data_IF_392885964441
#
_entry.id   IF_392885964441
#
_cell.length_a   1.000
_cell.length_b   1.000
_cell.length_c   1.000
_cell.angle_alpha   90.00
_cell.angle_beta   90.00
_cell.angle_gamma   90.00
#
_symmetry.space_group_name_H-M   'P 1'
#
loop_
_entity.id
_entity.type
_entity.pdbx_description
1 polymer ?
#
# COMPACT_ATOMS: atom_id res chain seq x y z
N UNK A 1 17.67 11.09 12.45
CA UNK A 1 16.41 10.46 12.60
C UNK A 1 15.32 11.05 11.89
N UNK A 2 14.00 9.91 11.84
CA UNK A 2 13.06 10.08 11.49
C UNK A 2 12.36 9.71 9.53
N UNK A 3 12.18 8.53 9.75
CA UNK A 3 11.80 7.79 8.81
C UNK A 3 10.56 8.84 7.94
N UNK A 4 10.84 8.72 6.16
CA UNK A 4 10.14 8.85 5.75
C UNK A 4 8.61 8.45 5.07
N UNK A 5 7.79 7.92 6.00
CA UNK A 5 6.87 6.93 5.65
C UNK A 5 6.10 7.77 4.88
N UNK A 6 6.08 7.22 3.62
CA UNK A 6 5.24 7.61 2.30
C UNK A 6 4.19 7.01 2.69
N UNK A 7 2.52 7.37 3.28
CA UNK A 7 1.50 6.98 3.02
C UNK A 7 0.98 7.68 2.33
N UNK A 8 0.50 6.56 1.62
CA UNK A 8 -0.69 7.29 0.03
C UNK A 8 -1.92 6.59 1.32
N UNK A 9 -2.14 7.84 2.16
CA UNK A 9 -3.61 7.35 2.72
C UNK A 9 -4.62 8.00 2.27
N UNK A 10 -5.88 7.35 1.66
CA UNK A 10 -6.84 8.11 0.77
C UNK A 10 -7.28 9.78 1.17
N UNK A 11 -6.90 10.32 2.75
CA UNK A 11 -6.99 11.04 3.69
C UNK A 11 -6.43 11.82 3.54
N UNK A 12 -5.33 11.59 3.03
CA UNK A 12 -3.70 12.70 2.83
C UNK A 12 -4.53 14.34 2.19
N UNK A 13 -5.26 14.10 1.55
CA UNK A 13 -5.71 15.42 0.95
C UNK A 13 -6.86 16.00 0.93
N UNK A 14 -7.18 17.10 2.33
CA UNK A 14 -7.92 17.25 2.86
C UNK A 14 -8.73 18.26 1.95
N UNK A 15 -7.87 18.58 1.31
CA UNK A 15 -8.61 19.37 -0.24
C UNK A 15 -9.29 19.03 -1.17
N UNK A 16 -9.33 17.62 -1.07
CA UNK A 16 -10.36 16.62 -2.28
C UNK A 16 -11.80 16.68 -1.03
N UNK A 17 -11.75 16.47 0.26
CA UNK A 17 -12.78 16.90 0.89
C UNK A 17 -13.74 18.17 1.51
N UNK A 18 -13.05 18.81 0.70
CA UNK A 18 -13.16 19.95 0.57
C UNK A 18 -14.87 20.64 -0.53
N UNK A 19 -15.72 20.93 -0.06
CA UNK A 19 -16.76 21.82 -1.07
C UNK A 19 -16.54 22.25 -1.69
N UNK A 20 -15.20 23.09 -1.95
CA UNK A 20 -14.97 24.35 -2.98
C UNK A 20 -13.97 23.39 -3.73
N UNK A 21 -13.54 22.56 -3.69
CA UNK A 21 -12.73 21.72 -4.82
C UNK A 21 -13.62 21.21 -6.16
N UNK A 22 -13.00 21.84 -6.73
CA UNK A 22 -14.02 21.12 -8.27
C UNK A 22 -13.14 20.22 -9.00
N UNK A 23 -13.14 19.23 -9.17
CA UNK A 23 -12.80 17.97 -9.82
C UNK A 23 -12.80 18.32 -11.00
N UNK A 24 -11.11 18.28 -11.99
CA UNK A 24 -11.53 18.67 -13.61
C UNK A 24 -12.19 16.91 -13.59
N UNK A 25 -12.89 17.11 -14.85
CA UNK A 25 -13.80 15.76 -15.54
C UNK A 25 -12.33 14.76 -16.13
N UNK A 26 -12.60 14.00 -15.58
CA UNK A 26 -11.41 12.62 -15.57
C UNK A 26 -10.47 12.56 -13.93
N UNK A 27 -10.74 13.29 -13.52
CA UNK A 27 -10.14 13.34 -12.12
C UNK A 27 -10.00 11.93 -11.34
N UNK A 28 -9.33 11.19 -11.05
CA UNK A 28 -9.23 9.96 -9.92
C UNK A 28 -8.94 10.61 -8.43
N UNK A 29 -9.76 10.65 -7.71
CA UNK A 29 -9.81 11.09 -6.20
C UNK A 29 -9.91 9.93 -5.28
N UNK A 30 -9.48 9.00 -5.56
CA UNK A 30 -9.29 7.79 -4.71
C UNK A 30 -8.69 6.31 -5.23
N UNK A 31 -7.01 6.13 -5.26
CA UNK A 31 -7.40 4.22 -5.24
C UNK A 31 -7.10 3.84 -3.78
N UNK A 32 -7.94 2.22 -3.82
CA UNK A 32 -7.25 1.68 -2.49
C UNK A 32 -6.97 0.53 -3.13
N UNK A 33 -5.56 -0.40 -2.54
CA UNK A 33 -5.42 -1.75 -3.01
C UNK A 33 -6.61 -2.49 -2.73
N UNK A 34 -7.05 -3.35 -3.55
CA UNK A 34 -7.55 -4.72 -3.19
C UNK A 34 -7.42 -5.82 -2.29
N UNK A 35 -8.40 -5.65 -1.59
CA UNK A 35 -7.86 -6.81 -0.56
C UNK A 35 -7.50 -8.06 -1.10
N UNK A 36 -8.25 -9.04 -2.10
CA UNK A 36 -7.22 -9.89 -2.93
C UNK A 36 -6.15 -9.96 -3.38
N UNK A 37 -5.31 -8.56 -3.67
CA UNK A 37 -4.29 -8.16 -4.84
C UNK A 37 -3.52 -8.21 -3.24
N UNK A 38 -3.97 -7.70 -2.26
CA UNK A 38 -3.09 -7.47 -0.76
C UNK A 38 -3.02 -8.71 -0.46
N UNK A 39 -4.05 -9.56 -0.54
CA UNK A 39 -3.49 -11.19 0.80
C UNK A 39 -2.67 -12.06 -0.93
N UNK A 40 -2.68 -11.88 -2.27
CA UNK A 40 -1.98 -12.63 -3.12
C UNK A 40 -0.54 -12.53 -2.59
N UNK A 41 -0.41 -10.84 -2.70
CA UNK A 41 1.35 -10.42 -2.74
C UNK A 41 1.98 -10.76 -1.13
N UNK A 42 0.70 -10.63 -0.02
CA UNK A 42 1.20 -11.05 1.39
C UNK A 42 1.33 -12.10 1.55
N UNK A 43 0.68 -13.58 0.79
CA UNK A 43 1.17 -14.81 1.02
C UNK A 43 1.74 -15.32 0.39
N UNK A 44 2.26 -14.62 -0.85
CA UNK A 44 3.61 -15.21 -1.78
C UNK A 44 4.94 -14.31 -1.19
N UNK A 45 4.79 -13.39 -0.54
CA UNK A 45 5.86 -12.21 0.09
C UNK A 45 6.76 -13.37 1.81
N UNK A 46 4.99 -13.88 2.34
CA UNK A 46 5.53 -13.97 3.15
C UNK A 46 5.97 -15.77 2.71
N UNK A 47 5.93 -16.33 2.19
CA UNK A 47 6.15 -17.71 2.08
C UNK A 47 7.68 -17.80 1.67
N UNK A 48 7.97 -17.11 0.52
CA UNK A 48 9.25 -16.51 0.02
C UNK A 48 10.27 -16.02 0.94
N UNK A 49 10.29 -14.96 2.43
CA UNK A 49 10.38 -14.83 3.31
C UNK A 49 11.08 -15.45 4.29
N UNK A 50 10.09 -16.68 4.66
CA UNK A 50 10.30 -17.53 5.55
C UNK A 50 11.19 -18.56 5.75
N UNK A 51 12.29 -18.71 4.07
CA UNK A 51 13.36 -19.15 4.04
C UNK A 51 14.52 -18.72 4.24
N UNK A 52 14.24 -17.26 4.21
CA UNK A 52 15.61 -16.25 4.23
C UNK A 52 16.18 -16.64 5.65
N UNK A 53 17.32 -15.41 4.80
CA UNK A 53 18.59 -15.56 6.12
C UNK A 53 18.27 -14.13 7.32
N UNK A 54 17.38 -13.33 7.11
CA UNK A 54 16.50 -12.34 7.96
C UNK A 54 15.64 -13.72 8.58
N UNK A 55 15.20 -14.66 8.23
CA UNK A 55 14.03 -15.36 8.72
C UNK A 55 14.80 -16.62 9.89
N UNK A 56 15.42 -16.83 8.93
CA UNK A 56 17.11 -18.29 9.80
C UNK A 56 17.75 -17.98 10.26
N UNK A 57 18.32 -16.76 10.58
CA UNK A 57 19.79 -16.13 10.81
C UNK A 57 19.77 -16.23 12.24
N UNK A 58 19.11 -16.70 13.45
CA UNK A 58 19.45 -16.86 14.60
C UNK A 58 19.13 -15.81 15.73
N UNK A 59 19.34 -14.62 15.21
CA UNK A 59 19.11 -13.23 16.32
C UNK A 59 18.21 -12.49 15.44
N UNK A 60 17.51 -12.06 17.13
CA UNK A 60 16.21 -10.75 17.02
C UNK A 60 16.74 -9.73 16.28
N UNK A 61 16.11 -9.72 14.81
CA UNK A 61 16.94 -8.75 13.95
C UNK A 61 15.61 -7.58 13.83
N UNK A 62 16.03 -6.52 14.09
CA UNK A 62 14.83 -5.27 14.01
C UNK A 62 14.48 -5.51 12.04
N UNK A 63 14.52 -6.30 11.59
CA UNK A 63 13.46 -7.02 10.20
C UNK A 63 12.34 -7.63 10.62
N UNK A 64 12.81 -8.45 11.93
CA UNK A 64 11.66 -9.28 12.15
C UNK A 64 10.95 -9.06 13.55
N UNK A 65 9.10 -8.82 13.11
CA UNK A 65 8.20 -9.41 14.26
C UNK A 65 7.08 -9.72 14.44
N UNK A 66 7.22 -10.76 15.70
CA UNK A 66 6.44 -12.05 15.85
C UNK A 66 6.76 -13.05 14.70
N UNK A 67 8.22 -13.17 14.90
CA UNK A 67 8.70 -14.61 13.81
C UNK A 67 8.29 -14.23 12.62
N UNK A 68 8.01 -13.16 12.07
CA UNK A 68 7.79 -12.75 10.35
C UNK A 68 8.50 -11.73 9.88
N UNK A 69 8.73 -11.63 9.12
CA UNK A 69 10.16 -10.94 8.05
C UNK A 69 8.91 -9.53 7.56
N UNK A 70 8.98 -8.41 8.21
CA UNK A 70 8.18 -7.35 7.91
C UNK A 70 8.58 -6.12 7.00
N UNK A 71 9.75 -6.30 6.41
CA UNK A 71 10.54 -4.69 6.46
C UNK A 71 11.32 -5.00 4.58
N UNK A 72 11.20 -6.25 4.50
CA UNK A 72 12.21 -6.88 3.17
C UNK A 72 11.46 -7.63 1.70
N UNK A 73 11.70 -7.44 0.79
CA UNK A 73 11.43 -7.50 -0.27
C UNK A 73 11.88 -9.12 -0.75
N UNK A 74 11.31 -10.37 -0.81
CA UNK A 74 12.41 -11.52 -1.37
C UNK A 74 13.21 -11.61 -2.27
N UNK A 75 13.00 -10.96 -3.36
CA UNK A 75 13.68 -10.95 -5.01
C UNK A 75 14.74 -10.54 -5.03
N UNK A 76 15.50 -10.20 -6.38
CA UNK A 76 15.86 -9.60 -7.03
C UNK A 76 15.09 -7.71 -7.28
N UNK A 77 16.51 -7.17 -7.45
CA UNK A 77 15.85 -5.49 -7.71
C UNK A 77 15.03 -5.53 -9.40
N UNK A 78 15.41 -6.11 -9.64
CA UNK A 78 15.42 -6.51 -11.50
C UNK A 78 13.33 -7.19 -11.56
N UNK A 79 13.54 -8.16 -10.42
CA UNK A 79 12.20 -8.58 -10.39
C UNK A 79 11.33 -7.82 -9.69
N UNK A 80 12.03 -7.08 -8.46
CA UNK A 80 10.95 -5.71 -8.00
C UNK A 80 10.63 -4.80 -9.61
N UNK A 81 11.92 -4.87 -10.05
CA UNK A 81 11.71 -3.54 -10.71
C UNK A 81 10.47 -4.02 -12.15
N UNK A 82 10.51 -5.22 -12.55
CA UNK A 82 9.78 -6.11 -13.43
C UNK A 82 8.32 -5.92 -13.13
N UNK A 83 7.97 -6.19 -11.97
CA UNK A 83 6.48 -6.31 -11.02
C UNK A 83 6.15 -4.87 -11.10
N UNK A 84 7.00 -3.61 -11.09
CA UNK A 84 6.04 -2.91 -10.59
C UNK A 84 6.42 -1.67 -11.87
N UNK A 85 6.88 -1.88 -13.04
CA UNK A 85 6.90 -1.11 -14.61
C UNK A 85 5.97 -1.04 -14.74
N UNK A 86 4.42 -1.31 -14.54
CA UNK A 86 3.21 -0.85 -15.24
C UNK A 86 2.35 -0.63 -14.15
N UNK A 87 1.51 0.18 -13.99
CA UNK A 87 0.49 0.05 -13.06
C UNK A 87 -0.65 -0.59 -13.79
N UNK A 88 -1.45 -1.41 -12.60
CA UNK A 88 -2.56 -2.37 -13.19
C UNK A 88 -3.07 -2.21 -12.29
N UNK A 89 -4.57 -1.20 -13.13
CA UNK A 89 -5.75 -0.94 -12.41
C UNK A 89 -6.61 -1.92 -11.92
N UNK A 90 -6.31 -3.40 -11.94
CA UNK A 90 -7.17 -4.50 -11.51
C UNK A 90 -7.25 -4.80 -10.36
N UNK A 91 -5.70 -4.14 -9.47
CA UNK A 91 -4.94 -4.55 -8.45
C UNK A 91 -6.08 -3.53 -7.53
N UNK A 92 -6.97 -2.09 -7.80
CA UNK A 92 -7.21 -1.52 -7.37
C UNK A 92 -8.42 -0.84 -7.60
N UNK A 93 -9.49 -0.47 -6.57
CA UNK A 93 -10.48 0.60 -6.12
C UNK A 93 -10.31 1.64 -6.41
N UNK A 94 -11.13 2.24 -7.83
CA UNK A 94 -10.62 3.39 -8.22
C UNK A 94 -11.63 4.39 -7.86
N UNK A 95 -11.77 5.43 -6.98
CA UNK A 95 -12.79 6.43 -6.81
C UNK A 95 -13.06 7.65 -7.86
N UNK A 96 -14.19 7.77 -8.40
CA UNK A 96 -14.02 8.69 -9.30
C UNK A 96 -15.27 9.69 -8.99
N UNK A 97 -15.65 9.47 -7.19
CA UNK A 97 -16.89 10.56 -7.01
C UNK A 97 -16.13 11.15 -5.48
N UNK A 98 -16.50 12.34 -5.82
CA UNK A 98 -16.24 13.12 -3.68
C UNK A 98 -17.59 12.36 -3.12
N UNK A 99 -17.29 12.05 -2.57
CA UNK A 99 -18.64 11.14 -1.71
C UNK A 99 -19.05 12.52 -0.91
N UNK A 100 -20.67 12.40 -0.52
CA UNK A 100 -21.12 13.60 0.15
C UNK A 100 -20.69 13.25 1.29
N UNK A 101 -20.77 14.17 2.33
CA UNK A 101 -20.03 14.07 3.70
C UNK A 101 -21.64 14.30 4.32
N UNK A 102 -21.45 12.60 4.89
CA UNK A 102 -22.70 12.55 5.77
C UNK A 102 -22.94 13.08 7.59
N UNK A 103 -23.27 14.06 7.26
CA UNK A 103 -23.33 14.85 8.57
C UNK A 103 -22.86 14.03 9.95
N UNK A 104 -21.60 15.28 10.53
CA UNK A 104 -21.69 14.44 11.85
C UNK A 104 -22.85 15.02 12.69
N UNK A 105 -23.63 14.75 12.75
CA UNK A 105 -24.71 15.19 14.01
C UNK A 105 -24.28 15.55 15.00
N UNK A 106 -24.25 17.25 15.41
CA UNK A 106 -23.93 17.61 16.95
C UNK A 106 -24.31 16.89 18.04
#
# INVERSE_FOLDING_TARGET
>A
MGCKRILLSSNYFPALSMSTVAGEPGAYLGMEVRPRAYDEFRAETRRRLSTSVWATGGCTSWYTHGGKVTNNWPGLMSEYRRRTRSFDVDNYHVQHEVPAQQGISA
#
